data_IF_362854326722
#
_entry.id   IF_362854326722
#
_cell.length_a   1.000
_cell.length_b   1.000
_cell.length_c   1.000
_cell.angle_alpha   90.00
_cell.angle_beta   90.00
_cell.angle_gamma   90.00
#
_symmetry.space_group_name_H-M   'P 1'
#
loop_
_entity.id
_entity.type
_entity.pdbx_description
1 polymer ?
#
# COMPACT_ATOMS: atom_id res chain seq x y z
N UNK A 1 -2.94 14.79 6.93
CA UNK A 1 -2.33 14.13 7.51
C UNK A 1 -2.77 12.62 7.39
N UNK A 2 -3.82 11.52 7.37
CA UNK A 2 -3.63 10.54 7.13
C UNK A 2 -3.37 10.30 5.12
N UNK A 3 -3.79 10.70 4.78
CA UNK A 3 -3.16 11.02 3.11
C UNK A 3 -2.06 10.54 3.23
N UNK A 4 -0.55 11.67 3.89
CA UNK A 4 0.36 11.46 3.68
C UNK A 4 1.04 10.44 4.68
N UNK A 5 0.30 10.13 6.02
CA UNK A 5 0.65 9.13 6.30
C UNK A 5 0.30 7.56 5.53
N UNK A 6 -0.50 7.13 4.67
CA UNK A 6 -1.10 6.56 4.12
C UNK A 6 0.26 5.85 2.88
N UNK A 7 0.60 7.23 2.50
CA UNK A 7 2.12 7.41 1.30
C UNK A 7 3.41 7.20 1.60
N UNK A 8 3.22 7.38 3.04
CA UNK A 8 4.82 7.55 3.77
C UNK A 8 5.32 6.26 3.82
N UNK A 9 6.54 5.89 3.18
CA UNK A 9 7.12 4.38 3.21
C UNK A 9 8.14 4.45 4.25
N UNK A 10 8.23 4.85 5.36
CA UNK A 10 8.64 4.84 6.86
C UNK A 10 7.49 4.29 7.80
N UNK A 11 6.17 4.63 7.55
CA UNK A 11 4.64 4.55 7.81
C UNK A 11 4.34 3.12 7.72
N UNK A 12 4.71 2.71 6.47
CA UNK A 12 4.34 1.90 6.10
C UNK A 12 4.85 0.22 6.04
N UNK A 13 6.16 0.76 6.34
CA UNK A 13 6.70 -0.69 7.09
C UNK A 13 6.98 -0.34 8.33
N UNK A 14 6.59 0.63 9.09
CA UNK A 14 6.08 0.40 10.55
C UNK A 14 4.90 -0.33 10.93
N UNK A 15 3.97 -0.30 10.57
CA UNK A 15 2.78 -0.65 10.40
C UNK A 15 2.19 -2.24 10.37
N UNK A 16 3.15 -2.76 8.96
CA UNK A 16 3.09 -3.99 8.37
C UNK A 16 4.07 -4.74 9.69
N UNK A 17 4.68 -4.21 10.69
CA UNK A 17 5.94 -5.08 11.07
C UNK A 17 5.59 -6.37 11.33
N UNK A 18 4.26 -7.03 11.97
CA UNK A 18 4.11 -8.30 12.19
C UNK A 18 4.67 -9.18 10.86
N UNK A 19 4.67 -8.85 9.50
CA UNK A 19 5.16 -9.88 8.53
C UNK A 19 6.30 -9.40 8.25
N UNK A 20 7.01 -8.56 9.36
CA UNK A 20 8.81 -8.38 8.60
C UNK A 20 8.82 -7.43 7.48
N UNK A 21 8.13 -6.78 6.81
CA UNK A 21 7.74 -6.10 5.59
C UNK A 21 8.87 -5.10 5.49
N UNK A 22 9.61 -4.98 4.41
CA UNK A 22 10.93 -4.65 3.99
C UNK A 22 10.83 -3.65 2.72
N UNK A 23 11.37 -2.58 2.53
CA UNK A 23 11.25 -1.73 1.31
C UNK A 23 12.98 -2.24 0.32
N UNK A 24 12.75 -2.93 -0.68
CA UNK A 24 14.21 -3.40 -1.24
C UNK A 24 14.51 -3.06 -2.84
N UNK A 25 13.49 -1.70 -3.22
CA UNK A 25 13.67 -1.40 -4.52
C UNK A 25 12.69 -0.17 -4.76
N UNK A 26 12.69 0.55 -5.85
CA UNK A 26 12.27 2.28 -5.79
C UNK A 26 12.27 2.73 -5.07
N UNK A 27 11.20 4.17 -4.91
CA UNK A 27 11.26 5.09 -3.87
C UNK A 27 11.25 4.15 -2.09
N UNK A 28 12.51 4.69 -1.55
CA UNK A 28 12.86 3.64 -0.53
C UNK A 28 12.63 4.65 1.19
N UNK A 29 12.38 5.93 0.73
CA UNK A 29 12.18 6.67 1.69
C UNK A 29 11.47 7.69 1.53
N UNK A 30 10.35 8.65 2.66
CA UNK A 30 9.70 9.66 1.99
C UNK A 30 8.37 9.69 1.68
N UNK A 31 7.84 10.36 1.01
CA UNK A 31 5.96 10.18 0.47
C UNK A 31 6.46 9.63 -1.03
N UNK A 32 5.30 8.91 -1.32
CA UNK A 32 5.36 8.30 -2.74
C UNK A 32 4.98 9.38 -2.96
N UNK A 33 4.71 9.43 -4.42
CA UNK A 33 3.85 10.56 -5.36
C UNK A 33 3.89 9.68 -6.56
N UNK A 34 2.73 10.48 -7.57
CA UNK A 34 2.12 9.96 -9.05
C UNK A 34 2.95 9.34 -9.74
N UNK A 35 3.38 8.33 -10.04
CA UNK A 35 4.47 7.53 -11.09
C UNK A 35 5.79 6.81 -10.20
N UNK A 36 5.49 6.89 -8.99
CA UNK A 36 6.78 6.42 -8.60
C UNK A 36 6.29 4.49 -8.48
N UNK A 37 7.59 4.06 -8.51
CA UNK A 37 7.54 2.95 -7.42
C UNK A 37 8.16 2.10 -6.42
N UNK A 38 7.79 1.30 -5.46
CA UNK A 38 8.09 1.21 -4.38
C UNK A 38 7.71 -0.53 -5.08
N UNK A 39 8.96 -1.46 -4.27
CA UNK A 39 9.10 -2.71 -4.35
C UNK A 39 9.00 -2.75 -2.55
N UNK A 40 8.29 -4.14 -2.29
CA UNK A 40 7.98 -4.42 -0.72
C UNK A 40 8.70 -5.88 -0.97
N UNK A 41 9.20 -6.47 -0.13
CA UNK A 41 9.53 -7.46 0.79
C UNK A 41 9.32 -8.28 1.98
N UNK A 42 8.33 -9.15 1.86
CA UNK A 42 7.75 -9.71 2.72
C UNK A 42 7.63 -10.99 3.50
N UNK A 43 7.54 -12.05 4.30
CA UNK A 43 7.40 -13.52 4.59
C UNK A 43 6.59 -13.66 4.72
N UNK A 44 5.43 -14.65 3.87
CA UNK A 44 4.23 -15.09 4.19
C UNK A 44 4.41 -16.58 3.86
N UNK A 45 3.97 -17.21 5.21
CA UNK A 45 4.12 -18.26 5.24
C UNK A 45 5.23 -19.15 5.19
N UNK A 46 6.12 -18.68 5.86
CA UNK A 46 7.97 -19.03 5.30
C UNK A 46 8.07 -18.48 3.79
N UNK A 47 7.96 -18.20 3.12
CA UNK A 47 8.31 -17.71 1.25
C UNK A 47 8.51 -16.63 1.52
N UNK A 48 9.37 -15.83 1.13
CA UNK A 48 9.88 -14.97 0.93
C UNK A 48 9.39 -13.96 -0.33
N UNK A 49 8.43 -13.13 -0.49
CA UNK A 49 7.76 -12.59 -1.57
C UNK A 49 8.23 -11.05 -2.22
N UNK A 50 8.12 -11.12 -3.19
CA UNK A 50 8.21 -9.15 -2.99
C UNK A 50 7.59 -8.91 -4.29
N UNK A 51 6.35 -7.55 -4.29
CA UNK A 51 5.47 -7.07 -4.85
C UNK A 51 6.01 -5.54 -4.74
N UNK A 52 6.13 -5.86 -6.21
CA UNK A 52 6.59 -3.88 -7.31
C UNK A 52 5.02 -3.63 -7.58
N UNK A 53 5.04 -2.32 -6.53
CA UNK A 53 4.14 -1.66 -6.89
C UNK A 53 4.19 -0.06 -7.15
N UNK A 54 3.35 0.38 -8.31
CA UNK A 54 3.50 1.44 -8.77
C UNK A 54 2.10 2.53 -8.69
N UNK A 55 2.26 4.15 -8.18
CA UNK A 55 1.22 4.38 -7.55
C UNK A 55 0.83 5.03 -8.96
N UNK A 56 -0.27 4.82 -9.41
CA UNK A 56 -0.92 4.97 -10.52
C UNK A 56 -1.73 6.51 -10.60
N UNK A 57 -2.39 6.79 -9.76
CA UNK A 57 -3.49 7.66 -9.63
C UNK A 57 -3.10 8.76 -8.41
N UNK A 58 -3.69 9.79 -8.48
CA UNK A 58 -3.25 10.62 -7.40
C UNK A 58 -3.94 11.80 -7.03
N UNK A 59 -4.91 11.71 -6.24
CA UNK A 59 -5.81 13.36 -6.01
C UNK A 59 -5.76 13.67 -4.91
N UNK A 60 -5.08 14.36 -4.23
CA UNK A 60 -4.38 14.99 -3.01
C UNK A 60 -5.28 15.46 -2.16
N UNK A 61 -6.24 15.72 -0.99
CA UNK A 61 -5.52 14.87 0.35
C UNK A 61 -6.45 13.76 -0.28
N UNK A 62 -7.53 13.57 -1.13
CA UNK A 62 -8.30 12.43 -0.92
C UNK A 62 -8.67 10.80 -1.23
N UNK A 63 -7.41 10.81 -2.34
CA UNK A 63 -7.39 9.63 -2.84
C UNK A 63 -6.03 9.00 -3.58
N UNK A 64 -5.43 7.71 -3.47
CA UNK A 64 -4.71 7.38 -4.47
C UNK A 64 -4.41 6.07 -4.75
N UNK A 65 -3.98 5.45 -5.88
CA UNK A 65 -4.46 4.17 -6.39
C UNK A 65 -2.68 3.65 -6.72
N UNK A 66 -2.78 2.30 -6.37
CA UNK A 66 -1.58 1.59 -6.40
C UNK A 66 -1.45 0.30 -7.13
N UNK A 67 -0.90 0.23 -8.07
CA UNK A 67 -1.23 -0.98 -8.76
C UNK A 67 0.06 -1.77 -8.85
N UNK A 68 0.11 -3.21 -8.70
CA UNK A 68 1.36 -4.43 -8.47
C UNK A 68 1.62 -4.27 -10.24
N UNK A 69 2.92 -4.27 -10.30
CA UNK A 69 3.45 -4.34 -12.28
C UNK A 69 4.15 -5.29 -11.87
N UNK A 70 4.67 -6.02 -10.60
CA UNK A 70 5.17 -7.44 -10.49
C UNK A 70 5.19 -8.19 -9.06
N UNK A 71 4.64 -9.40 -9.23
CA UNK A 71 4.95 -10.23 -7.74
C UNK A 71 4.17 -11.72 -8.19
N UNK A 72 3.51 -12.15 -7.03
CA UNK A 72 3.19 -13.02 -7.13
C UNK A 72 1.57 -13.43 -7.47
N UNK A 73 1.06 -12.24 -7.56
CA UNK A 73 -0.41 -12.10 -7.51
C UNK A 73 -0.27 -11.88 -9.00
N UNK A 74 -1.90 -12.60 -9.80
CA UNK A 74 -2.01 -12.31 -11.23
C UNK A 74 -2.13 -10.75 -11.42
N UNK A 75 -3.16 -10.02 -10.73
CA UNK A 75 -3.84 -8.68 -10.71
C UNK A 75 -3.77 -7.97 -9.07
N UNK A 76 -2.73 -7.12 -8.65
CA UNK A 76 -3.09 -6.08 -7.83
C UNK A 76 -3.36 -4.64 -7.73
N UNK A 77 -5.22 -4.29 -7.54
CA UNK A 77 -4.92 -2.24 -7.07
C UNK A 77 -5.92 -2.64 -6.20
N UNK A 78 -4.91 -1.46 -5.42
CA UNK A 78 -5.41 -1.07 -4.21
C UNK A 78 -5.70 0.29 -4.28
N UNK A 79 -6.80 0.53 -3.74
CA UNK A 79 -7.52 2.11 -4.01
C UNK A 79 -7.43 2.68 -2.79
N UNK A 80 -6.96 3.69 -2.33
CA UNK A 80 -7.21 4.29 -1.30
C UNK A 80 -7.74 5.93 -1.13
N UNK A 81 -8.96 5.82 0.02
CA UNK A 81 -9.30 6.69 -0.46
C UNK A 81 -9.84 7.58 0.90
N UNK A 82 -10.01 9.00 1.08
CA UNK A 82 -9.67 9.53 2.81
C UNK A 82 -10.87 10.59 2.42
N UNK A 83 -11.82 10.05 3.35
CA UNK A 83 -13.08 10.91 3.24
C UNK A 83 -12.87 11.43 5.17
N UNK A 84 -13.44 12.63 4.79
CA UNK A 84 -13.62 13.63 6.33
C UNK A 84 -14.85 13.45 7.23
N UNK A 85 -15.12 12.54 7.89
CA UNK A 85 -16.45 12.81 8.63
C UNK A 85 -16.52 13.91 9.92
N UNK A 86 -17.13 14.92 9.64
CA UNK A 86 -17.41 16.13 10.40
C UNK A 86 -16.98 16.14 11.92
N UNK A 87 -16.83 14.81 12.69
CA UNK A 87 -16.61 15.15 13.98
C UNK A 87 -15.00 15.36 14.65
N UNK A 88 -14.57 15.68 13.63
CA UNK A 88 -12.97 15.69 14.26
C UNK A 88 -12.41 14.04 13.64
N UNK A 89 -11.83 14.62 12.26
CA UNK A 89 -10.74 13.68 11.05
C UNK A 89 -10.47 12.26 11.52
N UNK A 90 -11.91 11.36 11.14
CA UNK A 90 -11.79 10.19 11.32
C UNK A 90 -11.67 10.14 9.84
N UNK A 91 -10.64 9.54 9.14
CA UNK A 91 -10.59 8.93 7.55
C UNK A 91 -10.72 7.53 7.59
N UNK A 92 -12.18 7.20 7.07
CA UNK A 92 -12.64 5.68 6.59
C UNK A 92 -11.86 5.42 5.03
N UNK A 93 -10.48 5.07 5.19
CA UNK A 93 -9.86 4.23 4.62
C UNK A 93 -10.32 2.84 3.51
N UNK A 94 -10.96 3.07 3.02
CA UNK A 94 -11.77 1.90 2.11
C UNK A 94 -10.78 1.32 1.05
N UNK A 95 -9.79 0.10 1.83
CA UNK A 95 -9.32 -0.60 0.82
C UNK A 95 -9.99 -1.58 -0.05
N UNK A 96 -9.95 -1.35 -1.28
CA UNK A 96 -10.47 -2.43 -2.53
C UNK A 96 -9.26 -3.49 -2.63
N UNK A 97 -9.64 -4.32 -2.75
CA UNK A 97 -8.72 -5.17 -3.23
C UNK A 97 -9.07 -6.38 -3.84
N UNK A 98 -9.02 -6.54 -5.22
CA UNK A 98 -9.72 -7.73 -6.28
C UNK A 98 -8.71 -8.81 -6.36
N UNK A 99 -8.51 -9.82 -5.29
CA UNK A 99 -7.71 -10.93 -5.47
C UNK A 99 -8.15 -12.63 -6.33
N UNK A 100 -7.91 -12.62 -7.13
CA UNK A 100 -8.61 -13.38 -8.33
C UNK A 100 -8.47 -14.57 -7.68
N UNK A 101 -7.84 -15.19 -6.38
CA UNK A 101 -7.89 -16.40 -5.74
C UNK A 101 -7.61 -15.99 -4.20
N UNK A 102 -8.88 -17.31 -3.12
CA UNK A 102 -8.97 -16.96 -2.23
C UNK A 102 -7.75 -17.49 -0.91
N UNK A 103 -7.20 -16.39 -1.15
CA UNK A 103 -6.20 -16.05 -0.33
C UNK A 103 -6.16 -14.45 0.29
N UNK A 104 -6.64 -14.35 1.41
CA UNK A 104 -6.46 -12.98 2.18
C UNK A 104 -5.55 -12.93 2.89
N UNK A 105 -4.10 -12.69 1.96
CA UNK A 105 -2.87 -12.28 2.35
C UNK A 105 -3.38 -10.75 2.89
N UNK A 106 -3.72 -11.17 4.53
CA UNK A 106 -3.72 -9.82 5.15
C UNK A 106 -1.84 -8.92 4.90
N UNK A 107 -2.07 -8.01 4.10
CA UNK A 107 -0.69 -7.28 3.42
C UNK A 107 -0.69 -6.47 3.99
N UNK A 108 -2.15 -6.08 4.85
CA UNK A 108 -2.23 -4.74 5.04
C UNK A 108 -3.10 -4.68 6.75
N UNK A 109 -2.51 -5.19 7.84
CA UNK A 109 -2.97 -5.30 9.19
C UNK A 109 -1.97 -3.67 9.95
#
# INVERSE_FOLDING_TARGET
>A
MYFDIGRNVEVHTKTTSNTKETVVGGVTEGLLEQGDYVTWEAIHFGVKQRVTAKITEMDPPYTFTDVMVKGAFHSFIHIHEFIENGKGGHYDGYIYIKPLFSCDIKMFQ
#
